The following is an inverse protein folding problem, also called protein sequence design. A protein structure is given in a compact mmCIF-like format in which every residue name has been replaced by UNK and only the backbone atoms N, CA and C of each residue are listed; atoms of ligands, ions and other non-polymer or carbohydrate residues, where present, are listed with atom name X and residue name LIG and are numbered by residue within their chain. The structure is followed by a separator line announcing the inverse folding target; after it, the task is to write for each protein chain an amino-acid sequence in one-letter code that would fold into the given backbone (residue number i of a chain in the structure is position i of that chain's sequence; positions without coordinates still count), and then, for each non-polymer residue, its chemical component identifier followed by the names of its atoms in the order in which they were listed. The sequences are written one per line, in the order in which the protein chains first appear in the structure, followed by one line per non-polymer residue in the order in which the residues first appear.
data_IF_276952736777
#
_entry.id   IF_276952736777
#
_cell.length_a   1.000
_cell.length_b   1.000
_cell.length_c   1.000
_cell.angle_alpha   90.00
_cell.angle_beta   90.00
_cell.angle_gamma   90.00
#
_symmetry.space_group_name_H-M   'P 1'
#
loop_
_entity.id
_entity.type
_entity.pdbx_description
1 polymer ?
#
# COMPACT_ATOMS: atom_id res chain seq x y z
N UNK A 1 -3.49 -4.84 -8.48
CA UNK A 1 -3.32 -5.98 -7.41
C UNK A 1 -2.29 -6.70 -7.18
N UNK A 2 -0.89 -6.44 -7.87
CA UNK A 2 0.13 -6.26 -7.05
C UNK A 2 0.70 -6.24 -5.93
N UNK A 3 0.41 -4.53 -5.65
CA UNK A 3 0.78 -3.94 -4.60
C UNK A 3 0.60 -4.18 -3.50
N UNK A 4 -0.79 -4.72 -2.98
CA UNK A 4 -1.22 -5.26 -1.49
C UNK A 4 -0.85 -6.54 -1.53
N UNK A 5 -0.64 -7.46 -2.91
CA UNK A 5 0.58 -8.67 -2.48
C UNK A 5 1.44 -8.60 -1.69
N UNK A 6 2.57 -7.16 -2.23
CA UNK A 6 3.79 -6.97 -2.18
C UNK A 6 3.70 -6.55 -1.03
N UNK A 7 2.92 -5.64 -0.07
CA UNK A 7 2.86 -4.80 1.09
C UNK A 7 2.54 -5.54 2.50
N UNK A 8 1.92 -6.65 2.43
CA UNK A 8 0.65 -7.44 3.42
C UNK A 8 1.26 -8.42 3.45
N UNK A 9 1.82 -8.89 2.76
CA UNK A 9 2.20 -10.72 2.92
C UNK A 9 0.87 -11.42 2.81
N UNK A 10 -0.48 -11.13 2.50
CA UNK A 10 -1.17 -11.89 1.66
C UNK A 10 -0.81 -13.14 0.64
N UNK A 11 -1.18 -14.05 1.40
CA UNK A 11 -1.03 -15.25 0.38
C UNK A 11 -1.54 -15.08 -0.86
N UNK A 12 -1.27 -15.76 -1.74
CA UNK A 12 -2.29 -15.94 -3.24
C UNK A 12 -4.16 -16.53 -2.75
N UNK A 13 -4.01 -17.25 -1.89
CA UNK A 13 -5.31 -17.68 -1.71
C UNK A 13 -5.93 -17.08 -0.84
N UNK A 14 -5.50 -15.85 0.16
CA UNK A 14 -6.45 -14.78 0.89
C UNK A 14 -6.88 -13.98 -0.17
N UNK A 15 -6.38 -13.64 -1.27
CA UNK A 15 -6.50 -12.56 -1.90
C UNK A 15 -7.68 -12.87 -3.86
N UNK A 16 -7.57 -14.36 -3.19
CA UNK A 16 -8.46 -14.96 -4.47
C UNK A 16 -9.88 -15.30 -3.46
N UNK A 17 -10.10 -15.49 -2.64
CA UNK A 17 -11.28 -15.27 -1.38
C UNK A 17 -11.64 -13.86 -1.28
N UNK A 18 -10.62 -13.08 -0.83
CA UNK A 18 -11.59 -11.44 -1.12
C UNK A 18 -12.70 -10.98 -2.14
N UNK A 19 -13.78 -10.91 -1.76
CA UNK A 19 -15.04 -9.95 -2.77
C UNK A 19 -14.27 -8.94 -3.28
N UNK A 20 -15.08 -8.90 -4.46
CA UNK A 20 -14.36 -8.15 -5.43
C UNK A 20 -14.34 -6.22 -4.86
N UNK A 21 -15.38 -6.04 -3.80
CA UNK A 21 -16.17 -4.80 -3.14
C UNK A 21 -14.77 -4.59 -2.16
N UNK A 22 -14.03 -5.86 -1.48
CA UNK A 22 -12.75 -5.90 -0.52
C UNK A 22 -11.90 -5.37 -1.22
N UNK A 23 -11.45 -5.84 -2.39
CA UNK A 23 -10.23 -5.48 -3.39
C UNK A 23 -10.23 -4.15 -3.48
N UNK A 24 -11.41 -3.45 -3.78
CA UNK A 24 -11.51 -2.00 -4.57
C UNK A 24 -11.28 -1.24 -3.28
N UNK A 25 -12.25 -1.40 -1.67
CA UNK A 25 -12.36 -0.84 -0.77
C UNK A 25 -10.27 -0.64 -0.30
N UNK A 26 -9.69 -1.78 -0.43
CA UNK A 26 -8.44 -2.20 0.54
C UNK A 26 -7.51 -1.28 -0.96
N UNK A 27 -7.89 -1.35 -2.24
CA UNK A 27 -7.17 -0.11 -2.71
C UNK A 27 -7.03 1.42 -3.03
N UNK A 28 -7.98 1.53 -2.70
CA UNK A 28 -8.56 2.73 -1.77
C UNK A 28 -7.68 3.36 -0.48
N UNK A 29 -7.50 2.58 0.57
CA UNK A 29 -7.46 2.64 1.61
C UNK A 29 -5.58 2.73 1.65
N UNK A 30 -4.94 1.53 0.61
CA UNK A 30 -3.78 1.90 0.45
C UNK A 30 -3.17 2.99 -0.12
N UNK A 31 -4.11 3.55 -1.32
CA UNK A 31 -3.26 4.97 -2.16
C UNK A 31 -3.55 5.73 -1.47
N UNK A 32 -4.43 5.99 -0.48
CA UNK A 32 -4.67 7.05 0.91
C UNK A 32 -3.11 6.95 1.63
N UNK A 33 -3.03 6.01 2.04
CA UNK A 33 -1.84 5.93 2.79
C UNK A 33 -0.32 5.77 2.41
N UNK A 34 -0.50 5.54 0.65
CA UNK A 34 0.85 6.27 0.14
C UNK A 34 0.95 7.34 0.24
N UNK A 35 -0.39 7.75 -0.64
CA UNK A 35 -0.02 9.44 -0.70
C UNK A 35 0.27 10.55 0.82
N UNK A 36 -0.31 10.33 1.73
CA UNK A 36 -0.06 10.17 3.31
C UNK A 36 2.07 10.29 3.54
N UNK A 37 2.11 9.07 3.10
CA UNK A 37 3.54 8.75 3.20
C UNK A 37 4.15 9.24 2.44
N UNK A 38 4.14 9.79 0.96
CA UNK A 38 4.96 10.31 0.08
C UNK A 38 4.82 12.05 0.54
N UNK A 39 4.11 12.20 1.10
CA UNK A 39 4.01 13.98 1.73
C UNK A 39 4.69 14.23 2.87
N UNK A 40 5.41 13.09 3.68
CA UNK A 40 6.28 13.26 4.43
C UNK A 40 7.34 13.97 3.94
N UNK A 41 7.80 14.86 4.20
CA UNK A 41 9.11 15.50 3.74
C UNK A 41 10.07 14.63 3.53
N UNK A 42 10.80 13.91 2.51
CA UNK A 42 11.64 13.44 2.02
C UNK A 42 12.84 13.94 3.33
N UNK A 43 13.32 13.30 4.33
CA UNK A 43 14.79 13.50 4.96
C UNK A 43 15.35 12.90 4.09
N UNK A 44 16.07 14.16 3.01
CA UNK A 44 16.89 13.66 2.31
C UNK A 44 18.32 13.60 2.92
N UNK A 45 19.13 12.56 2.73
CA UNK A 45 20.24 12.27 3.35
C UNK A 45 21.22 13.18 3.27
N UNK A 46 20.79 14.25 2.21
CA UNK A 46 21.85 15.65 2.22
C UNK A 46 21.87 16.26 3.48
N UNK A 47 20.70 16.24 4.27
CA UNK A 47 20.40 16.90 5.48
C UNK A 47 21.80 16.78 6.44
N UNK A 48 22.31 15.66 6.58
CA UNK A 48 23.08 14.95 7.33
C UNK A 48 24.92 15.13 7.01
N UNK A 49 25.12 16.40 6.08
CA UNK A 49 26.60 16.29 5.65
C UNK A 49 26.72 17.42 5.45
#
# INVERSE_FOLDING_TARGET
MAFIAFYFHWGRDELMHLEHSERRRWCKELSEINRRMDTAPEITLDALN
#
